data_IF_421578138366
#
_entry.id   IF_421578138366
#
_cell.length_a   1.000
_cell.length_b   1.000
_cell.length_c   1.000
_cell.angle_alpha   90.00
_cell.angle_beta   90.00
_cell.angle_gamma   90.00
#
_symmetry.space_group_name_H-M   'P 1'
#
loop_
_entity.id
_entity.type
_entity.pdbx_description
1 polymer ?
#
# COMPACT_ATOMS: atom_id res chain seq x y z
N UNK A 1 10.84 18.55 0.47
CA UNK A 1 9.79 18.23 -0.09
C UNK A 1 9.10 17.47 0.98
N UNK A 2 8.70 18.03 1.95
CA UNK A 2 7.75 16.67 2.75
C UNK A 2 6.90 16.02 2.40
N UNK A 3 7.59 14.89 2.96
CA UNK A 3 7.07 13.60 2.46
C UNK A 3 6.18 13.27 3.61
N UNK A 4 4.32 14.17 3.49
CA UNK A 4 3.39 13.90 4.51
C UNK A 4 3.00 12.19 4.09
N UNK A 5 3.80 11.40 6.07
CA UNK A 5 3.22 10.39 6.14
C UNK A 5 2.10 10.36 6.72
N UNK A 6 0.92 9.57 6.03
CA UNK A 6 -0.17 9.38 6.62
C UNK A 6 -0.03 8.21 7.72
N UNK A 7 -0.97 8.75 8.90
CA UNK A 7 -0.95 8.02 9.84
C UNK A 7 -0.91 5.93 9.37
N UNK A 8 -1.53 5.63 8.56
CA UNK A 8 -1.83 4.57 7.91
C UNK A 8 -1.13 4.31 6.73
N UNK A 9 0.10 5.24 6.42
CA UNK A 9 0.88 4.65 5.27
C UNK A 9 1.97 3.49 5.72
N UNK A 10 2.15 2.78 5.15
CA UNK A 10 3.43 1.83 4.98
C UNK A 10 4.50 2.07 4.97
N UNK A 11 5.24 2.52 6.40
CA UNK A 11 6.72 3.15 6.40
C UNK A 11 7.37 1.77 5.47
N UNK A 12 8.95 2.37 5.20
CA UNK A 12 10.03 1.41 4.41
C UNK A 12 10.23 -0.05 4.47
N UNK A 13 10.44 0.12 6.10
CA UNK A 13 10.59 -1.42 6.74
C UNK A 13 9.34 -2.17 6.95
N UNK A 14 8.07 -1.77 7.40
CA UNK A 14 6.88 -2.89 6.66
C UNK A 14 6.77 -2.99 5.54
N UNK A 15 6.99 -2.04 4.64
CA UNK A 15 6.87 -2.59 3.17
C UNK A 15 7.79 -3.56 2.37
N UNK A 16 9.19 -3.07 3.15
CA UNK A 16 10.28 -4.40 2.84
C UNK A 16 9.55 -5.99 2.97
N UNK A 17 9.12 -6.27 3.87
CA UNK A 17 8.28 -7.58 4.47
C UNK A 17 7.45 -7.87 3.83
N UNK A 18 6.23 -6.60 3.07
CA UNK A 18 5.01 -7.34 2.41
C UNK A 18 5.56 -7.44 0.47
N UNK A 19 5.93 -6.62 0.16
CA UNK A 19 6.64 -6.18 -1.12
C UNK A 19 6.96 -7.46 -1.82
N UNK A 20 7.96 -8.69 -1.18
CA UNK A 20 8.21 -10.14 -1.86
C UNK A 20 7.41 -10.82 -1.58
N UNK A 21 6.21 -10.73 -1.01
CA UNK A 21 5.17 -11.44 -0.53
C UNK A 21 4.20 -11.22 -1.45
N UNK A 22 4.18 -10.49 -2.28
CA UNK A 22 3.30 -9.67 -3.32
C UNK A 22 3.07 -10.78 -4.70
N UNK A 23 2.13 -10.90 -5.00
CA UNK A 23 1.72 -11.86 -6.50
C UNK A 23 2.74 -11.06 -7.73
N UNK A 24 2.99 -12.16 -8.46
CA UNK A 24 4.18 -11.61 -9.49
C UNK A 24 3.03 -11.09 -10.33
N UNK A 25 2.94 -9.92 -11.10
CA UNK A 25 2.01 -9.42 -12.39
C UNK A 25 1.71 -10.37 -13.71
N UNK A 26 0.45 -10.64 -13.58
CA UNK A 26 -0.48 -11.92 -14.22
C UNK A 26 -1.20 -11.31 -15.88
N UNK A 27 -1.89 -11.45 -15.99
CA UNK A 27 -1.85 -11.54 -17.58
C UNK A 27 -3.21 -10.43 -17.28
N UNK A 28 -3.53 -9.84 -17.99
CA UNK A 28 -4.13 -8.30 -17.59
C UNK A 28 -3.38 -7.07 -17.57
N UNK A 29 -4.62 -5.76 -17.07
CA UNK A 29 -4.05 -4.26 -16.77
C UNK A 29 -2.59 -4.34 -15.83
N UNK A 30 -2.04 -3.06 -16.31
CA UNK A 30 -0.71 -3.26 -15.43
C UNK A 30 -1.14 -2.99 -14.02
N UNK A 31 -0.18 -3.62 -13.76
CA UNK A 31 -0.39 -2.69 -11.89
C UNK A 31 -0.05 -1.65 -11.57
N UNK A 32 -0.79 -1.28 -10.79
CA UNK A 32 -0.89 0.32 -10.15
C UNK A 32 0.27 0.29 -8.93
N UNK A 33 0.83 0.68 -8.05
CA UNK A 33 1.28 1.20 -6.68
C UNK A 33 1.13 0.39 -5.35
N UNK A 34 1.50 -0.99 -5.31
CA UNK A 34 0.84 -1.65 -4.45
C UNK A 34 0.80 -1.26 -3.22
N UNK A 35 1.81 -0.34 -2.75
CA UNK A 35 1.82 -0.14 -1.34
C UNK A 35 0.84 1.33 -1.07
N UNK A 36 0.44 2.40 -2.48
CA UNK A 36 -0.43 2.92 -2.35
C UNK A 36 -1.84 2.19 -2.02
N UNK A 37 -2.03 1.49 -2.90
CA UNK A 37 -3.18 0.59 -2.55
C UNK A 37 -3.83 -0.50 -0.91
N UNK A 38 -2.49 -0.59 -0.47
CA UNK A 38 -2.59 -1.04 0.33
C UNK A 38 -2.79 -0.27 1.33
N UNK A 39 -2.00 0.87 1.63
CA UNK A 39 -2.54 1.86 2.86
C UNK A 39 -3.85 2.40 2.25
N UNK A 40 -4.18 2.84 1.37
CA UNK A 40 -6.01 3.05 0.74
C UNK A 40 -6.76 1.70 1.74
N UNK A 41 -6.57 0.75 1.59
CA UNK A 41 -7.30 -0.43 2.13
C UNK A 41 -7.19 -0.31 3.66
N UNK A 42 -5.91 -0.21 4.62
CA UNK A 42 -5.56 -0.17 5.59
C UNK A 42 -6.76 0.73 6.43
N UNK A 43 -6.51 2.33 5.55
CA UNK A 43 -7.50 3.73 6.09
C UNK A 43 -9.14 3.29 6.25
N UNK A 44 -9.44 2.68 4.91
CA UNK A 44 -10.56 2.12 4.98
C UNK A 44 -10.98 0.90 6.12
N UNK A 45 -10.03 0.01 5.88
CA UNK A 45 -10.50 -1.19 7.29
C UNK A 45 -10.35 -0.58 8.61
N UNK A 46 -9.75 0.58 9.03
CA UNK A 46 -8.98 0.97 10.29
C UNK A 46 -9.93 2.41 10.72
N UNK A 47 -9.99 3.03 9.91
CA UNK A 47 -10.85 4.61 10.55
C UNK A 47 -11.97 4.34 9.68
N UNK A 48 -12.68 3.38 8.67
CA UNK A 48 -13.47 3.88 8.42
C UNK A 48 -13.79 4.41 6.44
N UNK A 49 -14.37 4.25 5.78
CA UNK A 49 -14.97 5.13 4.68
C UNK A 49 -14.93 6.35 4.81
N UNK A 50 -14.66 7.25 4.14
CA UNK A 50 -14.39 8.57 4.17
C UNK A 50 -16.28 9.41 3.93
#
# INVERSE_FOLDING_TARGET
MEVRIARLDLPDAEWAVIAPLLPRQGRGARRGDDRKILNGIFDILLTGPP
#
